data_IF_955430991841
#
_entry.id   IF_955430991841
#
_cell.length_a   1.000
_cell.length_b   1.000
_cell.length_c   1.000
_cell.angle_alpha   90.00
_cell.angle_beta   90.00
_cell.angle_gamma   90.00
#
_symmetry.space_group_name_H-M   'P 1'
#
loop_
_entity.id
_entity.type
_entity.pdbx_description
1 polymer ?
#
# COMPACT_ATOMS: atom_id res chain seq x y z
N UNK A 1 2.80 -15.33 -19.67
CA UNK A 1 1.71 -15.35 -18.66
C UNK A 1 1.37 -14.64 -17.84
N UNK A 2 -0.27 -13.35 -18.03
CA UNK A 2 -0.02 -12.78 -17.08
C UNK A 2 -0.51 -12.84 -15.55
N UNK A 3 -0.42 -13.04 -14.01
CA UNK A 3 -1.02 -13.47 -12.82
C UNK A 3 -2.32 -13.34 -13.03
N UNK A 4 -2.73 -14.63 -12.77
CA UNK A 4 -4.55 -14.66 -12.62
C UNK A 4 -4.64 -14.10 -11.11
N UNK A 5 -5.04 -12.50 -11.32
CA UNK A 5 -5.83 -11.80 -10.32
C UNK A 5 -6.96 -11.27 -10.85
N UNK A 6 -8.19 -11.47 -10.30
CA UNK A 6 -9.82 -10.89 -10.49
C UNK A 6 -9.56 -9.92 -10.32
N UNK A 7 -10.21 -8.92 -11.77
CA UNK A 7 -9.90 -7.39 -12.08
C UNK A 7 -11.38 -7.32 -11.54
N UNK A 8 -11.37 -6.33 -10.30
CA UNK A 8 -12.67 -5.63 -9.71
C UNK A 8 -12.47 -4.39 -10.03
N UNK A 9 -12.59 -4.18 -11.53
CA UNK A 9 -12.63 -2.75 -11.73
C UNK A 9 -13.68 -1.83 -12.28
N UNK A 10 -14.35 -0.80 -11.56
CA UNK A 10 -14.92 0.30 -11.74
C UNK A 10 -14.15 1.53 -11.67
N UNK A 11 -14.34 2.39 -12.51
CA UNK A 11 -13.51 3.38 -12.96
C UNK A 11 -13.02 4.69 -11.58
N UNK A 12 -13.05 4.18 -10.28
CA UNK A 12 -12.59 5.11 -9.34
C UNK A 12 -11.94 3.70 -7.81
N UNK A 13 -11.54 2.88 -8.29
CA UNK A 13 -10.86 2.05 -7.50
C UNK A 13 -9.73 1.98 -7.21
N UNK A 14 -9.11 2.32 -6.64
CA UNK A 14 -7.34 2.09 -6.19
C UNK A 14 -7.22 1.18 -6.71
N UNK A 15 -6.29 0.77 -8.14
CA UNK A 15 -5.75 -0.54 -8.43
C UNK A 15 -4.30 -0.83 -7.62
N UNK A 16 -4.80 -2.33 -7.35
CA UNK A 16 -3.86 -2.93 -6.52
C UNK A 16 -3.08 -4.36 -6.89
N UNK A 17 -1.71 -4.25 -7.10
CA UNK A 17 -1.54 -5.49 -7.57
C UNK A 17 -0.61 -6.19 -7.34
N UNK A 18 -0.38 -7.48 -7.04
CA UNK A 18 0.33 -8.29 -5.97
C UNK A 18 1.49 -8.86 -6.77
N UNK A 19 2.56 -9.20 -6.18
CA UNK A 19 3.71 -10.26 -7.06
C UNK A 19 4.64 -10.15 -6.09
N UNK A 20 4.73 -11.20 -5.45
CA UNK A 20 5.34 -11.76 -4.30
C UNK A 20 5.15 -10.94 -3.01
N UNK A 21 6.55 -10.32 -2.49
CA UNK A 21 6.87 -9.23 -1.52
C UNK A 21 6.25 -7.76 -2.20
N UNK A 22 5.96 -7.35 -3.13
CA UNK A 22 5.84 -6.13 -4.14
C UNK A 22 4.29 -5.98 -3.85
N UNK A 23 3.91 -4.79 -4.04
CA UNK A 23 2.60 -4.01 -4.04
C UNK A 23 2.85 -3.12 -5.08
N UNK A 24 1.82 -3.06 -5.78
CA UNK A 24 1.86 -1.62 -6.83
C UNK A 24 0.38 -1.41 -6.05
N UNK A 25 -0.21 0.45 -6.05
CA UNK A 25 -0.81 1.22 -5.50
C UNK A 25 -0.62 2.25 -6.53
N UNK A 26 -2.18 2.43 -6.97
CA UNK A 26 -2.57 3.32 -8.08
C UNK A 26 -1.40 3.76 -8.96
N UNK A 27 -0.87 2.94 -9.09
CA UNK A 27 0.24 2.69 -10.55
C UNK A 27 1.73 2.50 -10.28
N UNK A 28 1.64 3.03 -8.55
CA UNK A 28 3.26 3.11 -7.85
C UNK A 28 3.68 1.32 -8.07
N UNK A 29 4.61 0.87 -8.29
CA UNK A 29 5.16 -0.13 -7.32
C UNK A 29 6.42 -0.17 -6.39
N UNK A 30 5.91 -0.89 -5.05
CA UNK A 30 6.57 -0.37 -4.12
C UNK A 30 7.26 -1.65 -3.59
N UNK A 31 8.69 -1.63 -3.30
CA UNK A 31 9.56 -3.03 -2.90
C UNK A 31 10.10 -2.90 -1.38
N UNK A 32 10.48 -3.86 -0.75
CA UNK A 32 10.87 -3.66 0.38
C UNK A 32 12.00 -2.51 1.39
N UNK A 33 11.67 -1.28 1.81
CA UNK A 33 12.60 -0.63 1.73
C UNK A 33 12.46 0.63 1.46
N UNK A 34 11.39 1.11 0.34
CA UNK A 34 11.07 1.87 -0.18
C UNK A 34 10.56 2.73 0.59
N UNK A 35 10.85 4.17 0.90
CA UNK A 35 10.37 5.25 1.80
C UNK A 35 9.09 5.67 1.38
N UNK A 36 8.02 5.77 2.06
CA UNK A 36 6.92 6.02 1.56
C UNK A 36 6.33 7.32 2.03
N UNK A 37 5.40 8.03 2.50
CA UNK A 37 4.46 8.91 2.74
C UNK A 37 3.04 8.05 2.92
N UNK A 38 2.22 8.12 3.80
CA UNK A 38 0.64 7.50 3.81
C UNK A 38 0.08 8.67 4.66
N UNK A 39 -1.02 9.11 3.92
CA UNK A 39 -1.76 10.08 4.29
C UNK A 39 -3.14 9.03 4.80
N UNK A 40 -3.21 9.64 6.25
CA UNK A 40 -4.54 8.60 6.74
C UNK A 40 -5.90 9.46 7.10
N UNK A 41 -6.73 9.22 6.98
CA UNK A 41 -7.65 10.11 7.41
C UNK A 41 -8.31 10.32 8.73
N UNK A 42 -7.52 9.42 9.42
CA UNK A 42 -7.79 9.16 10.98
C UNK A 42 -6.84 10.04 11.74
N UNK A 43 -5.51 9.89 11.61
CA UNK A 43 -4.75 10.23 12.10
C UNK A 43 -3.47 11.27 11.06
N UNK A 44 -3.83 12.13 10.12
CA UNK A 44 -3.34 12.91 9.12
C UNK A 44 -2.16 12.03 8.47
N UNK A 45 -0.97 12.53 8.37
CA UNK A 45 0.25 12.43 7.49
C UNK A 45 1.46 11.48 8.37
N UNK A 46 2.07 10.65 7.80
CA UNK A 46 3.08 10.12 8.12
C UNK A 46 4.13 9.51 7.42
N UNK A 47 5.16 9.30 7.88
CA UNK A 47 6.08 8.53 6.93
C UNK A 47 7.08 7.37 7.62
N UNK A 48 6.72 6.52 6.22
CA UNK A 48 7.42 4.89 6.86
C UNK A 48 7.61 4.69 5.67
N UNK A 49 8.67 3.15 6.39
CA UNK A 49 8.65 2.27 4.89
C UNK A 49 8.06 1.23 4.76
N UNK A 50 7.62 0.61 3.39
CA UNK A 50 7.46 -0.33 3.47
C UNK A 50 7.92 -1.81 3.03
N UNK A 51 7.36 -2.60 4.16
CA UNK A 51 8.23 -4.11 4.42
C UNK A 51 8.35 -4.73 3.70
N UNK A 52 6.67 -5.19 3.50
CA UNK A 52 6.44 -6.56 3.23
C UNK A 52 4.90 -6.24 2.58
N UNK A 53 4.53 -7.29 1.66
CA UNK A 53 2.84 -7.66 1.72
C UNK A 53 2.39 -9.19 2.56
N UNK A 54 1.63 -9.19 3.53
CA UNK A 54 0.97 -10.07 3.67
C UNK A 54 -0.10 -10.75 3.83
N UNK A 55 -0.58 -11.05 2.54
CA UNK A 55 -1.70 -11.70 1.98
C UNK A 55 -2.68 -10.16 1.88
N UNK A 56 -3.32 -9.77 2.60
CA UNK A 56 -4.35 -8.72 2.32
C UNK A 56 -4.10 -7.39 3.07
N UNK A 57 -2.28 -7.50 3.43
CA UNK A 57 -2.21 -6.50 4.74
C UNK A 57 -0.77 -6.18 4.22
N UNK A 58 -0.57 -4.48 3.88
CA UNK A 58 0.52 -3.91 3.68
C UNK A 58 1.23 -3.36 5.01
N UNK A 59 2.70 -4.39 4.94
CA UNK A 59 3.15 -3.83 6.58
C UNK A 59 4.22 -2.78 6.29
N UNK A 60 3.98 -1.57 7.07
CA UNK A 60 4.74 -0.32 7.13
C UNK A 60 5.85 -0.29 8.52
N UNK A 61 7.11 -0.20 8.39
CA UNK A 61 7.63 0.59 9.84
C UNK A 61 7.77 2.10 9.62
N UNK A 62 7.19 2.37 10.52
CA UNK A 62 7.25 4.21 11.21
C UNK A 62 8.34 4.38 11.20
N UNK A 63 8.76 5.65 11.58
CA UNK A 63 10.02 6.22 11.67
C UNK A 63 9.96 6.28 13.76
N UNK A 64 9.82 5.80 14.31
CA UNK A 64 9.67 5.29 15.75
C UNK A 64 10.20 3.81 15.95
N UNK A 65 10.09 2.48 14.40
CA UNK A 65 10.90 1.39 14.71
C UNK A 65 9.30 0.74 14.79
N UNK A 66 8.30 0.91 14.45
CA UNK A 66 7.15 0.28 15.17
C UNK A 66 6.36 0.14 13.68
N UNK A 67 5.89 -1.49 13.55
CA UNK A 67 5.84 -1.67 12.54
C UNK A 67 3.71 -1.51 12.57
N UNK A 68 3.21 -1.23 11.62
CA UNK A 68 1.91 -1.07 11.41
C UNK A 68 1.28 -2.10 10.06
N UNK A 69 0.09 -2.72 10.29
CA UNK A 69 -0.48 -3.87 9.20
C UNK A 69 -1.77 -2.72 8.97
N UNK A 70 -1.75 -2.15 7.40
CA UNK A 70 -2.74 -1.24 6.53
C UNK A 70 -3.43 -2.86 5.76
N UNK A 71 -5.10 -2.63 6.22
CA UNK A 71 -5.46 -3.85 5.05
C UNK A 71 -5.97 -2.87 3.68
N UNK A 72 -5.60 -3.84 3.01
CA UNK A 72 -5.67 -3.56 1.66
C UNK A 72 -7.46 -2.98 0.93
N UNK A 73 -8.46 -2.71 1.94
CA UNK A 73 -9.42 -2.70 1.78
C UNK A 73 -9.52 -0.86 1.71
N UNK A 74 -9.04 -0.49 3.05
CA UNK A 74 -8.39 0.69 3.29
C UNK A 74 -8.21 1.83 2.65
N UNK A 75 -7.18 1.08 1.18
CA UNK A 75 -6.39 1.92 -0.02
C UNK A 75 -7.50 1.91 -1.11
N UNK A 76 -8.10 0.70 -1.42
CA UNK A 76 -9.22 0.57 -2.25
C UNK A 76 -10.71 1.88 -1.63
N UNK A 77 -10.75 1.57 -0.40
CA UNK A 77 -11.89 2.93 0.20
C UNK A 77 -11.48 4.29 0.46
N UNK A 78 -10.37 4.73 -0.28
CA UNK A 78 -9.71 6.23 -0.31
C UNK A 78 -9.78 6.29 0.80
N UNK A 79 -9.71 5.54 2.57
CA UNK A 79 -9.08 5.90 3.65
C UNK A 79 -7.79 6.21 3.76
N UNK A 80 -6.71 5.38 3.07
CA UNK A 80 -5.61 5.73 3.02
C UNK A 80 -5.35 6.09 1.59
N UNK A 81 -3.80 6.92 1.66
CA UNK A 81 -3.18 6.73 0.44
C UNK A 81 -1.74 6.49 0.60
N UNK A 82 -1.40 6.26 -0.59
CA UNK A 82 0.15 5.71 -0.06
C UNK A 82 1.37 6.35 -1.27
N UNK A 83 2.21 7.25 -1.10
CA UNK A 83 3.04 7.72 -2.07
C UNK A 83 4.63 7.88 -2.03
N UNK A 84 5.71 7.83 -3.26
CA UNK A 84 6.58 7.60 -2.65
C UNK A 84 7.44 8.76 -1.40
N UNK A 85 7.94 8.61 -1.08
CA UNK A 85 8.67 10.14 -0.24
C UNK A 85 10.24 10.32 -0.96
N UNK A 86 9.33 11.25 -1.98
CA UNK A 86 10.59 12.26 -2.51
C UNK A 86 11.90 12.72 -1.59
#
# INVERSE_FOLDING_TARGET
MPPTGTYYGGRNDVEIYVDGSRCMVDGIWYKPNDAVVVLDASIGKYNAKYVALESDWIVLQRTDGSKTRLHLSLFRGRKLCMQPKA
#
